data_IF_255644328102
#
_entry.id   IF_255644328102
#
_cell.length_a   1.000
_cell.length_b   1.000
_cell.length_c   1.000
_cell.angle_alpha   90.00
_cell.angle_beta   90.00
_cell.angle_gamma   90.00
#
_symmetry.space_group_name_H-M   'P 1'
#
loop_
_entity.id
_entity.type
_entity.pdbx_description
1 polymer ?
#
# COMPACT_ATOMS: atom_id res chain seq x y z
N UNK A 1 8.72 28.20 25.83
CA UNK A 1 7.47 27.48 25.61
C UNK A 1 7.69 26.70 24.44
N UNK A 2 7.33 25.26 24.70
CA UNK A 2 7.67 24.48 23.91
C UNK A 2 6.05 24.19 22.93
N UNK A 3 6.73 24.51 21.57
CA UNK A 3 5.46 24.52 21.15
C UNK A 3 5.35 23.43 20.79
N UNK A 4 3.43 22.94 21.31
CA UNK A 4 3.08 21.76 21.01
C UNK A 4 2.89 21.51 19.25
N UNK A 5 3.81 20.58 18.68
CA UNK A 5 3.91 20.13 17.49
C UNK A 5 2.64 19.16 17.55
N UNK A 6 1.62 20.17 16.34
CA UNK A 6 0.09 19.64 16.45
C UNK A 6 0.70 18.68 15.04
N UNK A 7 -0.46 17.78 14.69
CA UNK A 7 -0.30 17.18 13.93
C UNK A 7 -1.04 18.02 12.29
N UNK A 8 0.27 18.48 11.59
CA UNK A 8 -0.30 19.20 10.68
C UNK A 8 -1.31 18.52 9.58
N UNK A 9 -2.63 18.96 9.40
CA UNK A 9 -3.90 18.68 8.21
C UNK A 9 -3.29 18.77 6.85
N UNK A 10 -1.98 19.39 6.56
CA UNK A 10 -1.85 19.01 5.40
C UNK A 10 -1.10 17.80 5.31
N UNK A 11 -0.47 17.45 6.24
CA UNK A 11 0.27 16.14 5.96
C UNK A 11 -0.45 14.87 6.45
N UNK A 12 -1.58 14.96 6.62
CA UNK A 12 -3.03 13.88 7.12
C UNK A 12 -3.25 13.68 5.57
N UNK A 13 -3.65 15.21 4.94
CA UNK A 13 -4.24 15.36 3.49
C UNK A 13 -3.10 14.58 2.48
N UNK A 14 -1.91 14.61 2.78
CA UNK A 14 -0.94 14.31 1.75
C UNK A 14 -0.82 12.77 1.77
N UNK A 15 -0.48 11.97 3.37
CA UNK A 15 -0.80 10.68 3.33
C UNK A 15 -1.92 10.05 2.64
N UNK A 16 -3.53 10.54 2.79
CA UNK A 16 -4.26 10.24 2.23
C UNK A 16 -4.60 10.61 0.54
N UNK A 17 -3.88 11.28 -0.21
CA UNK A 17 -3.83 11.79 -1.22
C UNK A 17 -3.03 10.07 -1.39
N UNK A 18 -1.72 9.90 -0.82
CA UNK A 18 -0.84 8.57 -1.40
C UNK A 18 -1.61 7.52 -1.35
N UNK A 19 -2.44 7.48 -0.67
CA UNK A 19 -3.12 6.38 -0.08
C UNK A 19 -4.21 6.06 -0.97
N UNK A 20 -4.55 7.12 -1.56
CA UNK A 20 -5.61 7.17 -2.96
C UNK A 20 -5.10 6.71 -3.95
N UNK A 21 -3.98 7.45 -4.30
CA UNK A 21 -3.02 7.09 -5.73
C UNK A 21 -2.79 5.63 -5.70
N UNK A 22 -2.27 5.11 -4.34
CA UNK A 22 -1.81 3.67 -4.49
C UNK A 22 -2.90 2.98 -4.76
N UNK A 23 -3.68 2.95 -4.37
CA UNK A 23 -5.60 2.20 -4.31
C UNK A 23 -5.92 2.63 -5.68
N UNK A 24 -5.95 3.22 -6.61
CA UNK A 24 -6.00 3.80 -8.16
C UNK A 24 -4.85 2.75 -8.91
N UNK A 25 -3.91 2.87 -8.77
CA UNK A 25 -2.84 1.75 -8.78
C UNK A 25 -3.19 0.42 -8.48
N UNK A 26 -4.05 -0.24 -7.55
CA UNK A 26 -4.71 -1.72 -7.49
C UNK A 26 -5.28 -1.66 -8.04
N UNK A 27 -6.45 -0.86 -8.59
CA UNK A 27 -7.34 -0.68 -9.38
C UNK A 27 -7.25 -1.00 -10.82
N UNK A 28 -6.30 -0.34 -11.46
CA UNK A 28 -6.07 -0.83 -12.66
C UNK A 28 -5.29 -1.70 -12.66
N UNK A 29 -4.63 -2.42 -11.74
CA UNK A 29 -3.57 -3.76 -12.61
C UNK A 29 -5.29 -5.24 -12.21
N UNK A 30 -6.25 -4.85 -11.26
CA UNK A 30 -7.36 -6.01 -11.19
C UNK A 30 -8.19 -5.19 -12.71
N UNK A 31 -8.56 -4.06 -13.01
CA UNK A 31 -9.32 -3.62 -14.14
C UNK A 31 -8.85 -4.78 -15.50
N UNK A 32 -7.80 -4.19 -15.77
CA UNK A 32 -6.42 -5.03 -16.54
C UNK A 32 -6.46 -6.60 -16.44
N UNK A 33 -7.02 -7.45 -15.06
CA UNK A 33 -7.23 -8.30 -15.40
C UNK A 33 -8.13 -9.15 -15.73
N UNK A 34 -9.43 -8.42 -15.48
CA UNK A 34 -10.74 -8.60 -15.34
C UNK A 34 -11.16 -8.47 -16.94
N UNK A 35 -10.41 -7.75 -18.23
CA UNK A 35 -11.27 -7.36 -18.77
C UNK A 35 -11.32 -9.26 -19.77
N UNK A 36 -12.69 -8.81 -20.44
CA UNK A 36 -13.21 -10.08 -21.20
C UNK A 36 -12.48 -10.12 -22.26
N UNK A 37 -12.11 -11.82 -22.38
CA UNK A 37 -11.64 -12.50 -23.79
C UNK A 37 -10.60 -12.97 -23.24
N UNK A 38 -9.76 -14.07 -24.04
CA UNK A 38 -8.89 -14.81 -23.95
C UNK A 38 -7.54 -14.18 -23.41
N UNK A 39 -6.63 -14.52 -22.88
CA UNK A 39 -5.42 -14.32 -22.28
C UNK A 39 -4.43 -14.16 -23.60
N UNK A 40 -3.82 -12.96 -23.98
CA UNK A 40 -2.72 -12.86 -24.78
C UNK A 40 -1.30 -12.01 -24.64
N UNK A 41 -0.03 -11.99 -25.49
CA UNK A 41 0.73 -11.83 -25.09
C UNK A 41 0.99 -10.50 -24.42
N UNK A 42 0.04 -9.66 -25.46
CA UNK A 42 0.27 -8.02 -25.56
C UNK A 42 -0.82 -7.94 -23.65
N UNK A 43 -1.74 -8.34 -23.76
CA UNK A 43 -2.46 -8.31 -22.21
C UNK A 43 -1.12 -8.58 -21.11
N UNK A 44 -0.86 -9.61 -21.34
CA UNK A 44 0.10 -10.42 -19.99
C UNK A 44 0.97 -9.11 -20.12
N UNK A 45 1.79 -8.11 -21.38
CA UNK A 45 2.63 -7.10 -20.99
C UNK A 45 2.13 -6.07 -20.64
N UNK A 46 0.76 -5.67 -20.85
CA UNK A 46 -0.17 -4.10 -20.45
C UNK A 46 -0.26 -4.74 -18.60
N UNK A 47 -0.44 -5.85 -18.23
CA UNK A 47 -0.51 -6.47 -16.71
C UNK A 47 0.70 -5.96 -15.80
N UNK A 48 1.84 -6.90 -16.63
CA UNK A 48 2.95 -6.57 -16.34
C UNK A 48 3.42 -5.32 -16.29
N UNK A 49 3.81 -4.31 -17.06
CA UNK A 49 3.99 -3.05 -16.99
C UNK A 49 3.18 -2.35 -15.87
N UNK A 50 1.40 -2.51 -15.45
CA UNK A 50 0.85 -1.98 -14.34
C UNK A 50 1.35 -2.39 -12.73
N UNK A 51 1.70 -3.37 -13.24
CA UNK A 51 2.19 -4.33 -11.69
C UNK A 51 3.68 -3.42 -11.46
N UNK A 52 4.74 -3.31 -12.50
CA UNK A 52 5.68 -2.94 -12.08
C UNK A 52 5.75 -1.10 -11.95
N UNK A 53 5.04 -0.51 -12.45
CA UNK A 53 4.00 0.80 -11.70
C UNK A 53 4.06 0.59 -10.47
N UNK A 54 3.19 0.14 -9.73
CA UNK A 54 2.36 -0.32 -8.71
C UNK A 54 3.71 -0.49 -7.75
N UNK A 55 5.16 -1.61 -7.88
CA UNK A 55 5.52 -2.25 -7.02
C UNK A 55 7.10 -0.84 -6.79
N UNK A 56 7.52 -0.51 -8.07
CA UNK A 56 7.92 0.91 -8.22
C UNK A 56 7.54 2.24 -7.07
N UNK A 57 6.45 2.30 -6.72
CA UNK A 57 5.38 3.11 -6.13
C UNK A 57 5.31 2.44 -4.56
N UNK A 58 5.08 1.26 -4.41
CA UNK A 58 5.07 0.45 -3.04
C UNK A 58 6.30 0.66 -2.50
N UNK A 59 7.03 0.60 -3.11
CA UNK A 59 8.82 0.57 -2.79
C UNK A 59 9.10 1.99 -2.43
N UNK A 60 8.82 3.24 -3.02
CA UNK A 60 9.07 4.55 -2.94
C UNK A 60 8.50 4.83 -1.29
N UNK A 61 7.15 4.15 -1.18
CA UNK A 61 6.33 4.91 -0.35
C UNK A 61 6.18 4.29 0.94
N UNK A 62 6.71 2.79 0.98
CA UNK A 62 7.44 2.11 2.14
C UNK A 62 8.73 2.56 2.93
N UNK A 63 9.40 3.44 2.08
CA UNK A 63 10.92 3.81 1.97
C UNK A 63 10.50 5.34 2.70
N UNK A 64 9.66 5.91 2.64
CA UNK A 64 9.33 7.21 3.13
C UNK A 64 8.90 6.95 4.04
N UNK A 65 7.83 6.11 5.00
CA UNK A 65 7.60 5.49 5.67
C UNK A 65 8.57 5.08 7.30
N UNK A 66 9.66 4.29 6.38
CA UNK A 66 10.62 4.09 7.02
C UNK A 66 11.63 4.91 7.63
N UNK A 67 12.17 5.96 6.72
CA UNK A 67 12.78 6.88 6.82
C UNK A 67 12.48 8.13 8.06
N UNK A 68 11.17 8.13 8.65
CA UNK A 68 10.73 8.92 9.61
C UNK A 68 9.48 9.86 8.80
N UNK A 69 8.58 9.28 8.42
CA UNK A 69 6.71 9.49 8.45
C UNK A 69 6.35 10.40 9.21
N UNK A 70 4.96 9.71 8.72
CA UNK A 70 3.67 9.97 9.58
C UNK A 70 3.42 9.11 10.99
N UNK A 71 4.09 7.79 10.85
CA UNK A 71 4.40 6.46 11.88
C UNK A 71 4.87 7.20 12.62
N UNK A 72 6.60 7.21 12.35
CA UNK A 72 7.29 7.31 13.18
C UNK A 72 6.57 8.99 14.32
N UNK A 73 6.46 10.12 13.46
CA UNK A 73 5.57 11.31 14.07
C UNK A 73 4.38 11.02 15.07
N UNK A 74 3.73 9.91 14.59
CA UNK A 74 2.09 9.34 15.54
C UNK A 74 2.61 8.88 16.98
N UNK A 75 4.16 7.73 16.76
CA UNK A 75 5.06 7.40 18.13
C UNK A 75 5.34 8.17 19.10
N UNK A 76 5.93 9.36 18.25
CA UNK A 76 6.53 10.77 18.92
C UNK A 76 5.84 11.10 20.13
N UNK A 77 4.29 11.52 19.06
CA UNK A 77 3.18 11.88 19.70
C UNK A 77 2.40 11.17 20.79
N UNK A 78 2.03 9.64 20.49
CA UNK A 78 1.36 8.92 21.19
C UNK A 78 2.52 7.82 21.34
N UNK A 79 2.80 7.34 22.54
CA UNK A 79 3.81 6.53 22.63
C UNK A 79 3.33 5.06 22.78
N UNK A 80 2.13 5.38 22.66
CA UNK A 80 1.51 3.55 23.14
C UNK A 80 1.07 3.01 21.48
N UNK A 81 1.39 3.73 20.25
CA UNK A 81 1.36 2.64 19.07
C UNK A 81 2.38 2.61 18.93
N UNK A 82 3.61 2.46 19.42
CA UNK A 82 5.01 1.88 19.26
C UNK A 82 4.81 0.09 18.69
N UNK A 83 4.33 -0.29 19.34
CA UNK A 83 3.91 -1.67 18.87
C UNK A 83 3.31 -1.72 17.64
N UNK A 84 1.88 -0.98 17.47
CA UNK A 84 1.29 -1.14 16.28
C UNK A 84 2.28 -0.71 14.93
N UNK A 85 2.93 0.46 15.05
CA UNK A 85 3.82 1.06 14.19
C UNK A 85 4.97 0.19 13.72
N UNK A 86 5.24 -0.08 14.60
CA UNK A 86 6.15 -1.55 14.41
C UNK A 86 5.95 -2.46 13.92
N UNK A 87 4.42 -2.82 13.52
CA UNK A 87 4.08 -4.18 13.30
C UNK A 87 3.57 -3.83 11.57
N UNK A 88 3.10 -2.68 12.13
CA UNK A 88 3.02 -2.19 10.24
C UNK A 88 4.19 -2.24 9.49
N UNK A 89 5.31 -1.34 9.96
CA UNK A 89 6.79 -1.34 9.79
C UNK A 89 7.47 -2.61 8.66
N UNK A 90 7.09 -3.69 9.93
CA UNK A 90 7.72 -5.04 9.67
C UNK A 90 6.53 -5.53 8.15
N UNK A 91 5.52 -5.43 7.59
CA UNK A 91 4.61 -5.95 7.37
C UNK A 91 5.17 -5.50 5.67
N UNK A 92 6.27 -4.55 5.28
CA UNK A 92 6.46 -4.00 4.17
C UNK A 92 7.47 -4.97 3.50
N UNK A 93 8.51 -6.01 3.89
CA UNK A 93 8.82 -7.05 3.26
C UNK A 93 8.21 -7.84 2.46
N UNK A 94 7.13 -8.38 3.33
CA UNK A 94 6.22 -9.07 2.75
C UNK A 94 5.50 -8.82 1.99
N UNK A 95 5.06 -7.59 1.65
CA UNK A 95 4.36 -6.91 0.86
C UNK A 95 4.60 -7.29 -0.60
N UNK A 96 6.24 -6.30 -0.27
CA UNK A 96 6.68 -6.62 -1.60
C UNK A 96 7.21 -7.75 -2.13
N UNK A 97 7.61 -8.76 -1.49
CA UNK A 97 8.31 -10.17 -1.63
C UNK A 97 6.74 -10.65 -2.49
N UNK A 98 5.63 -10.64 -1.50
CA UNK A 98 4.22 -11.21 -2.21
C UNK A 98 4.00 -10.65 -3.55
N UNK A 99 4.15 -9.23 -3.91
CA UNK A 99 3.91 -8.81 -4.96
C UNK A 99 5.00 -9.29 -6.06
N UNK A 100 5.92 -8.99 -6.21
CA UNK A 100 7.08 -9.86 -7.00
C UNK A 100 7.11 -11.17 -7.26
N UNK A 101 6.50 -12.01 -6.20
CA UNK A 101 6.25 -13.67 -6.71
C UNK A 101 4.64 -13.49 -7.54
N UNK A 102 4.14 -12.50 -7.99
CA UNK A 102 2.70 -11.98 -8.77
C UNK A 102 3.76 -12.28 -10.04
N UNK A 103 4.25 -11.06 -9.82
CA UNK A 103 5.51 -10.74 -10.99
C UNK A 103 5.88 -11.87 -11.47
N UNK A 104 6.24 -12.52 -10.61
CA UNK A 104 7.63 -13.59 -11.39
C UNK A 104 6.74 -14.59 -12.18
N UNK A 105 5.52 -14.97 -11.46
CA UNK A 105 4.63 -15.85 -11.97
C UNK A 105 3.87 -15.92 -13.38
N UNK A 106 3.53 -14.10 -13.58
CA UNK A 106 2.93 -14.31 -14.72
C UNK A 106 4.00 -13.72 -15.76
N UNK A 107 5.17 -13.81 -15.34
CA UNK A 107 6.22 -13.70 -16.74
C UNK A 107 6.75 -14.81 -16.78
N UNK A 108 6.68 -16.05 -15.77
CA UNK A 108 7.43 -17.02 -16.28
C UNK A 108 6.00 -18.17 -16.28
N UNK A 109 4.93 -17.78 -16.71
CA UNK A 109 3.63 -18.51 -16.74
C UNK A 109 3.48 -18.65 -18.28
N UNK A 110 2.63 -19.66 -19.28
CA UNK A 110 2.42 -19.67 -20.73
C UNK A 110 1.02 -18.88 -20.62
N UNK A 111 0.62 -18.03 -21.93
CA UNK A 111 -0.31 -17.07 -21.92
C UNK A 111 -2.05 -17.99 -21.98
N UNK A 112 -2.48 -18.61 -21.20
CA UNK A 112 -3.30 -19.52 -21.10
C UNK A 112 -4.25 -18.79 -19.86
N UNK A 113 -5.77 -19.56 -19.76
CA UNK A 113 -6.93 -18.90 -18.85
C UNK A 113 -6.57 -19.72 -17.41
N UNK A 114 -5.58 -20.84 -17.11
CA UNK A 114 -5.76 -21.35 -16.03
C UNK A 114 -4.52 -20.52 -15.68
N UNK A 115 -3.06 -20.01 -16.20
CA UNK A 115 -2.30 -19.15 -15.79
C UNK A 115 -2.46 -18.06 -15.39
N UNK A 116 -3.74 -17.37 -16.43
CA UNK A 116 -4.74 -16.32 -16.28
C UNK A 116 -5.09 -16.22 -14.66
N UNK A 117 -5.80 -16.88 -14.55
CA UNK A 117 -6.72 -16.90 -13.21
C UNK A 117 -6.07 -17.55 -12.37
N UNK A 118 -4.92 -17.97 -11.92
CA UNK A 118 -3.77 -18.38 -11.12
C UNK A 118 -3.52 -16.72 -10.50
N UNK A 119 -3.32 -15.99 -11.47
CA UNK A 119 -2.58 -14.49 -11.55
C UNK A 119 -3.70 -13.64 -11.23
N UNK A 120 -4.35 -13.92 -11.63
CA UNK A 120 -5.95 -12.63 -10.85
C UNK A 120 -5.81 -13.47 -9.74
N UNK A 121 -6.18 -14.64 -8.72
CA UNK A 121 -6.32 -15.03 -7.98
C UNK A 121 -5.39 -14.48 -7.01
N UNK A 122 -3.97 -14.22 -7.17
CA UNK A 122 -2.81 -13.98 -6.41
C UNK A 122 -2.66 -12.83 -6.45
N UNK A 123 -3.08 -11.75 -7.22
CA UNK A 123 -2.99 -10.29 -7.21
C UNK A 123 -4.28 -10.47 -6.00
N UNK A 124 -5.52 -10.84 -6.29
CA UNK A 124 -6.57 -9.77 -5.54
C UNK A 124 -6.35 -10.82 -4.37
N UNK A 125 -5.21 -11.31 -3.70
CA UNK A 125 -5.05 -11.58 -2.43
C UNK A 125 -3.85 -10.86 -1.87
N UNK A 126 -3.23 -11.00 -2.48
CA UNK A 126 -1.97 -9.14 -2.65
C UNK A 126 -3.02 -7.89 -2.10
N UNK A 127 -3.88 -7.81 -2.90
CA UNK A 127 -4.43 -6.61 -2.83
C UNK A 127 -5.27 -6.48 -1.54
N UNK A 128 -6.08 -7.50 -1.16
CA UNK A 128 -7.01 -7.49 0.25
C UNK A 128 -5.38 -7.42 1.51
N UNK A 129 -4.52 -7.92 1.50
CA UNK A 129 -3.64 -7.53 2.32
C UNK A 129 -2.99 -6.31 2.41
N UNK A 130 -2.85 -5.54 1.24
CA UNK A 130 -2.73 -4.29 0.99
C UNK A 130 -3.52 -3.35 1.32
N UNK A 131 -4.48 -3.93 1.24
CA UNK A 131 -5.96 -2.99 1.77
C UNK A 131 -6.18 -2.69 3.18
N UNK A 132 -5.54 -4.14 3.81
CA UNK A 132 -5.71 -4.34 5.35
C UNK A 132 -4.78 -3.22 5.90
N UNK A 133 -3.43 -3.73 5.37
CA UNK A 133 -1.92 -2.62 5.93
C UNK A 133 -2.50 -1.01 5.99
N UNK A 134 -3.22 -0.62 4.52
CA UNK A 134 -3.28 0.73 4.72
C UNK A 134 -4.25 1.22 6.13
N UNK A 135 -5.16 0.54 6.10
CA UNK A 135 -6.15 0.62 7.21
C UNK A 135 -5.73 1.07 8.49
N UNK A 136 -4.32 -0.04 8.63
CA UNK A 136 -3.63 -0.01 9.75
C UNK A 136 -3.26 1.22 10.34
N UNK A 137 -2.49 1.88 8.94
CA UNK A 137 -1.87 2.86 8.95
C UNK A 137 -2.70 4.22 8.96
N UNK A 138 -3.86 4.36 8.25
CA UNK A 138 -5.05 4.91 8.46
C UNK A 138 -5.62 5.39 10.01
N UNK A 139 -5.23 4.09 10.86
CA UNK A 139 -6.19 3.66 11.99
C UNK A 139 -4.96 4.70 12.73
N UNK A 140 -3.58 4.42 12.67
CA UNK A 140 -2.79 4.99 13.11
C UNK A 140 -2.49 6.51 13.17
N UNK A 141 -2.69 7.07 11.83
CA UNK A 141 -2.42 8.83 11.88
C UNK A 141 -3.40 9.21 11.87
N UNK A 142 -4.75 8.26 12.01
CA UNK A 142 -6.31 9.04 12.46
C UNK A 142 -5.95 9.30 13.97
N UNK A 143 -5.38 8.65 14.88
CA UNK A 143 -5.56 8.05 16.30
C UNK A 143 -4.65 9.55 16.72
N UNK A 144 -3.44 9.19 16.02
CA UNK A 144 -2.37 10.89 16.39
C UNK A 144 -2.84 11.84 15.83
N UNK A 145 -3.83 12.50 15.22
CA UNK A 145 -4.76 13.00 14.75
C UNK A 145 -5.58 13.79 15.89
N UNK A 146 -6.16 13.18 16.12
CA UNK A 146 -7.61 12.87 16.98
C UNK A 146 -6.99 12.83 18.38
N UNK A 147 -5.83 12.81 18.84
CA UNK A 147 -5.78 12.66 20.14
C UNK A 147 -4.96 14.10 20.01
N UNK A 148 -4.56 14.84 19.23
CA UNK A 148 -4.30 16.09 19.10
C UNK A 148 -5.34 17.34 18.96
N UNK A 149 -6.31 17.48 18.65
CA UNK A 149 -7.66 17.41 18.33
C UNK A 149 -8.51 17.65 19.88
N UNK A 150 -8.19 16.45 20.54
CA UNK A 150 -8.45 16.16 22.01
C UNK A 150 -8.21 17.06 23.19
N UNK A 151 -6.46 17.12 23.04
CA UNK A 151 -5.98 18.32 23.92
C UNK A 151 -6.24 19.76 23.42
N UNK A 152 -7.00 19.76 22.37
CA UNK A 152 -7.44 21.57 22.08
C UNK A 152 -8.53 21.93 23.23
N UNK A 153 -9.15 20.58 23.36
CA UNK A 153 -10.44 20.82 24.26
C UNK A 153 -10.01 21.73 25.63
#
# INVERSE_FOLDING_TARGET
MASIDRSDPVILGHVLVEHRDLFNLLLSVRSALAVAGPPTYKRRGDVLASMHELRDHLHDHFTQEEQGGFLEESVTRIPRLSVAVKSILGQHPGLLAELDCVIADLEASPVDSGAWARTDSGFATFSARMTAHERSENAVVQAGYNEDLGLME
#
